data_IF_746319332203
#
_entry.id   IF_746319332203
#
_cell.length_a   1.000
_cell.length_b   1.000
_cell.length_c   1.000
_cell.angle_alpha   90.00
_cell.angle_beta   90.00
_cell.angle_gamma   90.00
#
_symmetry.space_group_name_H-M   'P 1'
#
loop_
_entity.id
_entity.type
_entity.pdbx_description
1 polymer ?
#
# COMPACT_ATOMS: atom_id res chain seq x y z
N UNK A 1 -26.07 -10.89 -14.49
CA UNK A 1 -26.20 -12.65 -15.03
C UNK A 1 -26.93 -12.22 -16.45
N UNK A 2 -28.34 -11.77 -16.14
CA UNK A 2 -29.04 -11.18 -17.00
C UNK A 2 -28.88 -10.35 -17.73
N UNK A 3 -28.18 -9.33 -17.79
CA UNK A 3 -27.28 -8.62 -18.40
C UNK A 3 -26.12 -9.46 -19.41
N UNK A 4 -24.84 -9.85 -18.91
CA UNK A 4 -24.13 -10.73 -19.22
C UNK A 4 -24.64 -11.23 -20.23
N UNK A 5 -25.49 -12.60 -20.37
CA UNK A 5 -25.89 -13.26 -20.75
C UNK A 5 -27.01 -12.73 -22.58
N UNK A 6 -27.56 -11.48 -22.00
CA UNK A 6 -28.20 -10.63 -23.25
C UNK A 6 -27.00 -10.16 -24.37
N UNK A 7 -25.12 -10.13 -23.33
CA UNK A 7 -24.21 -9.27 -23.69
C UNK A 7 -23.44 -10.36 -24.74
N UNK A 8 -23.43 -11.23 -24.43
CA UNK A 8 -22.63 -12.50 -25.08
C UNK A 8 -23.32 -13.00 -26.60
N UNK A 9 -24.59 -12.57 -26.46
CA UNK A 9 -25.37 -12.49 -27.89
C UNK A 9 -25.52 -11.78 -28.72
N UNK A 10 -25.30 -10.29 -28.50
CA UNK A 10 -25.72 -9.16 -29.18
C UNK A 10 -24.32 -8.64 -29.75
N UNK A 11 -24.13 -8.65 -31.07
CA UNK A 11 -22.76 -8.16 -31.65
C UNK A 11 -22.52 -6.66 -32.23
N UNK A 12 -23.59 -5.86 -30.93
CA UNK A 12 -23.74 -4.64 -30.94
C UNK A 12 -23.53 -3.31 -29.87
N UNK A 13 -22.92 -4.39 -29.01
CA UNK A 13 -22.66 -3.49 -27.71
C UNK A 13 -21.51 -2.84 -27.54
N UNK A 14 -21.68 -1.41 -27.53
CA UNK A 14 -20.58 -0.54 -27.28
C UNK A 14 -19.83 -0.89 -26.68
N UNK A 15 -18.14 -1.07 -27.12
CA UNK A 15 -17.24 -1.18 -25.82
C UNK A 15 -17.17 -0.14 -24.91
N UNK A 16 -17.51 1.30 -24.64
CA UNK A 16 -17.95 2.05 -23.45
C UNK A 16 -18.62 0.91 -22.29
N UNK A 17 -19.61 0.37 -22.50
CA UNK A 17 -20.21 -0.41 -21.76
C UNK A 17 -19.78 -1.46 -21.19
N UNK A 18 -18.96 -2.30 -21.85
CA UNK A 18 -18.49 -3.18 -20.84
C UNK A 18 -17.16 -2.90 -20.78
N UNK A 19 -16.17 -2.33 -20.76
CA UNK A 19 -15.34 -2.09 -20.22
C UNK A 19 -15.94 -1.18 -18.42
N UNK A 20 -17.15 -0.41 -18.79
CA UNK A 20 -17.86 0.10 -17.79
C UNK A 20 -18.47 -1.16 -16.64
N UNK A 21 -18.99 -1.95 -17.50
CA UNK A 21 -19.30 -3.18 -16.28
C UNK A 21 -18.31 -4.02 -15.57
N UNK A 22 -17.23 -4.33 -16.74
CA UNK A 22 -15.83 -4.91 -16.04
C UNK A 22 -15.11 -3.60 -15.23
N UNK A 23 -14.76 -2.07 -14.91
CA UNK A 23 -14.94 -1.51 -14.28
C UNK A 23 -15.46 -1.45 -12.59
N UNK A 24 -16.88 -1.53 -13.32
CA UNK A 24 -17.96 -1.64 -12.19
C UNK A 24 -17.67 -3.41 -11.76
N UNK A 25 -17.54 -4.21 -11.85
CA UNK A 25 -16.91 -5.65 -11.22
C UNK A 25 -15.66 -4.97 -10.22
N UNK A 26 -14.67 -4.10 -10.80
CA UNK A 26 -13.31 -4.39 -9.92
C UNK A 26 -13.98 -3.59 -9.29
N UNK A 27 -14.57 -2.76 -8.63
CA UNK A 27 -15.31 -1.89 -7.81
C UNK A 27 -16.25 -2.57 -6.70
N UNK A 28 -16.71 -3.61 -7.15
CA UNK A 28 -17.05 -4.77 -6.51
C UNK A 28 -16.23 -5.98 -6.16
N UNK A 29 -14.81 -5.67 -6.15
CA UNK A 29 -13.75 -6.73 -6.01
C UNK A 29 -14.08 -7.88 -6.69
N UNK A 30 -15.04 -8.22 -7.22
CA UNK A 30 -15.03 -9.38 -8.34
C UNK A 30 -13.74 -9.53 -9.38
N UNK A 31 -13.44 -9.41 -9.07
CA UNK A 31 -11.62 -9.23 -10.45
C UNK A 31 -11.87 -10.41 -11.37
N UNK A 32 -12.31 -11.80 -10.65
CA UNK A 32 -12.29 -13.04 -12.03
C UNK A 32 -13.19 -12.80 -12.61
N UNK A 33 -14.82 -12.23 -12.43
CA UNK A 33 -15.45 -12.04 -13.41
C UNK A 33 -15.07 -10.55 -14.36
N UNK A 34 -14.94 -9.87 -13.22
CA UNK A 34 -14.04 -8.59 -14.57
C UNK A 34 -12.98 -8.90 -15.63
N UNK A 35 -11.89 -9.97 -15.18
CA UNK A 35 -10.91 -10.30 -15.83
C UNK A 35 -11.81 -11.27 -17.07
N UNK A 36 -12.69 -12.46 -16.64
CA UNK A 36 -13.55 -13.14 -18.03
C UNK A 36 -14.01 -12.20 -18.59
N UNK A 37 -14.52 -10.96 -18.15
CA UNK A 37 -15.17 -10.13 -19.44
C UNK A 37 -14.24 -9.52 -19.89
N UNK A 38 -13.30 -9.35 -19.17
CA UNK A 38 -12.62 -8.14 -20.32
C UNK A 38 -11.43 -9.05 -21.50
N UNK A 39 -11.35 -10.53 -21.44
CA UNK A 39 -10.71 -11.21 -21.85
C UNK A 39 -11.18 -12.11 -22.95
N UNK A 40 -12.51 -11.89 -22.83
CA UNK A 40 -13.58 -12.35 -24.02
C UNK A 40 -13.26 -10.85 -24.79
N UNK A 41 -12.96 -10.32 -24.34
CA UNK A 41 -13.67 -8.74 -25.13
C UNK A 41 -12.21 -8.95 -25.78
N UNK A 42 -11.02 -8.73 -25.07
CA UNK A 42 -9.61 -8.92 -25.99
C UNK A 42 -9.97 -10.32 -27.27
N UNK A 43 -10.22 -11.07 -26.56
CA UNK A 43 -10.36 -12.18 -27.97
C UNK A 43 -10.82 -11.52 -29.05
N UNK A 44 -12.53 -11.02 -28.74
CA UNK A 44 -13.43 -10.23 -29.69
C UNK A 44 -12.46 -9.00 -30.43
N UNK A 45 -11.53 -8.42 -29.97
CA UNK A 45 -10.75 -7.45 -30.78
C UNK A 45 -9.58 -8.27 -31.32
N UNK A 46 -9.46 -9.55 -31.15
CA UNK A 46 -7.94 -9.91 -32.03
C UNK A 46 -8.71 -10.59 -33.24
N UNK A 47 -9.59 -10.84 -33.48
CA UNK A 47 -10.57 -11.40 -34.82
C UNK A 47 -10.07 -10.44 -36.12
N UNK A 48 -9.26 -10.75 -36.92
CA UNK A 48 -9.09 -10.04 -38.62
C UNK A 48 -10.02 -9.54 -39.40
N UNK A 49 -11.06 -9.07 -38.82
CA UNK A 49 -12.17 -8.57 -39.85
C UNK A 49 -13.01 -7.26 -38.01
N UNK A 50 -12.58 -7.52 -37.48
CA UNK A 50 -12.98 -6.61 -36.08
C UNK A 50 -12.50 -5.05 -36.72
N UNK A 51 -13.43 -4.03 -36.15
CA UNK A 51 -13.28 -2.94 -36.65
C UNK A 51 -12.89 -2.11 -35.29
N UNK A 52 -12.11 -2.99 -34.67
CA UNK A 52 -11.37 -1.79 -33.23
C UNK A 52 -10.94 -0.75 -33.57
N UNK A 53 -10.98 0.24 -33.03
CA UNK A 53 -10.12 1.59 -33.01
C UNK A 53 -8.91 0.91 -32.14
N UNK A 54 -8.05 0.96 -32.55
CA UNK A 54 -6.69 0.85 -31.87
C UNK A 54 -6.45 1.23 -30.51
N UNK A 55 -6.94 2.63 -29.95
CA UNK A 55 -7.21 3.22 -28.99
C UNK A 55 -7.97 2.53 -27.91
N UNK A 56 -8.88 1.79 -28.26
CA UNK A 56 -10.29 1.23 -26.91
C UNK A 56 -9.34 -0.43 -26.70
N UNK A 57 -8.44 -0.81 -27.53
CA UNK A 57 -7.32 -2.01 -27.54
C UNK A 57 -6.21 -1.45 -26.59
N UNK A 58 -6.00 -0.61 -26.50
CA UNK A 58 -4.56 -0.04 -25.13
C UNK A 58 -5.13 0.47 -24.19
N UNK A 59 -6.69 0.70 -23.78
CA UNK A 59 -7.19 0.71 -22.71
C UNK A 59 -7.77 -0.44 -21.85
N UNK A 60 -8.35 -1.43 -22.98
CA UNK A 60 -8.08 -3.03 -22.51
C UNK A 60 -7.30 -3.15 -22.09
N UNK A 61 -6.19 -3.41 -22.60
CA UNK A 61 -5.07 -3.90 -21.95
C UNK A 61 -4.50 -2.96 -20.63
N UNK A 62 -4.75 -1.94 -20.26
CA UNK A 62 -4.15 -1.02 -19.28
C UNK A 62 -5.46 -1.44 -18.16
N UNK A 63 -6.51 -1.96 -18.44
CA UNK A 63 -7.91 -2.49 -17.52
C UNK A 63 -7.08 -3.93 -17.48
N UNK A 64 -6.64 -4.76 -18.14
CA UNK A 64 -6.42 -6.16 -17.68
C UNK A 64 -5.65 -5.87 -16.43
N UNK A 65 -4.13 -5.11 -17.03
CA UNK A 65 -3.10 -4.87 -16.31
C UNK A 65 -3.73 -4.86 -14.79
N UNK A 66 -4.20 -3.68 -14.57
CA UNK A 66 -4.54 -3.79 -13.10
C UNK A 66 -5.45 -4.52 -12.76
N UNK A 67 -6.47 -5.42 -13.39
CA UNK A 67 -7.19 -6.72 -12.81
C UNK A 67 -6.06 -7.79 -12.54
N UNK A 68 -5.09 -8.15 -13.26
CA UNK A 68 -4.04 -8.96 -13.19
C UNK A 68 -3.28 -8.54 -11.90
N UNK A 69 -3.11 -7.49 -11.84
CA UNK A 69 -2.27 -6.77 -10.58
C UNK A 69 -3.13 -7.17 -9.15
N UNK A 70 -4.11 -6.50 -9.18
CA UNK A 70 -5.16 -7.06 -8.27
C UNK A 70 -5.34 -8.67 -8.17
N UNK A 71 -4.81 -9.52 -8.60
CA UNK A 71 -5.19 -11.00 -8.55
C UNK A 71 -3.69 -11.26 -8.10
N UNK A 72 -2.83 -10.54 -7.86
CA UNK A 72 -1.28 -10.61 -7.51
C UNK A 72 -0.67 -11.66 -8.64
N UNK A 73 -0.85 -11.04 -10.19
CA UNK A 73 -0.25 -12.25 -10.99
C UNK A 73 0.45 -11.07 -12.21
N UNK A 74 1.73 -11.01 -11.48
CA UNK A 74 2.61 -9.71 -11.82
C UNK A 74 3.12 -10.00 -13.38
N UNK A 75 3.31 -10.84 -13.65
CA UNK A 75 4.21 -11.84 -14.93
C UNK A 75 3.06 -10.87 -15.82
N UNK A 76 1.19 -11.23 -15.78
CA UNK A 76 0.51 -10.99 -16.53
C UNK A 76 0.36 -9.68 -16.72
N UNK A 77 -0.07 -8.58 -15.50
CA UNK A 77 0.14 -7.32 -15.31
C UNK A 77 1.18 -6.79 -16.23
N UNK A 78 2.31 -6.88 -16.05
CA UNK A 78 3.39 -6.88 -16.59
C UNK A 78 3.18 -6.46 -17.99
N UNK A 79 2.77 -7.74 -18.77
CA UNK A 79 2.54 -8.05 -20.66
C UNK A 79 1.40 -6.88 -20.69
N UNK A 80 0.48 -7.11 -19.73
CA UNK A 80 -0.75 -5.61 -20.41
C UNK A 80 -0.21 -4.69 -20.40
N UNK A 81 0.34 -4.17 -19.51
CA UNK A 81 0.21 -2.50 -18.99
C UNK A 81 1.55 -2.31 -20.00
N UNK A 82 2.85 -3.04 -20.68
CA UNK A 82 3.52 -2.58 -21.56
C UNK A 82 3.30 -3.03 -22.98
N UNK A 83 2.05 -3.92 -23.51
CA UNK A 83 1.28 -4.17 -24.66
C UNK A 83 0.49 -2.95 -24.87
N UNK A 84 -0.16 -2.48 -23.93
CA UNK A 84 -1.16 -0.62 -23.67
C UNK A 84 -0.20 0.25 -24.20
N UNK A 85 1.18 0.35 -23.86
CA UNK A 85 1.87 1.23 -23.64
C UNK A 85 2.37 1.60 -25.30
N UNK A 86 3.03 0.32 -26.02
CA UNK A 86 3.13 -0.11 -27.59
C UNK A 86 2.36 0.49 -28.03
N UNK A 87 0.94 -0.19 -28.41
CA UNK A 87 -0.40 0.42 -28.94
C UNK A 87 -0.37 2.18 -28.81
N UNK A 88 -0.46 2.72 -27.80
CA UNK A 88 -0.52 3.76 -27.14
C UNK A 88 0.46 4.77 -27.77
N UNK A 89 1.74 3.97 -27.80
CA UNK A 89 2.72 5.24 -28.65
C UNK A 89 2.76 5.10 -30.01
N UNK A 90 2.42 3.73 -30.73
CA UNK A 90 2.28 4.38 -31.82
C UNK A 90 1.50 4.83 -32.51
N UNK A 91 0.05 4.65 -31.70
CA UNK A 91 -1.12 5.86 -31.84
C UNK A 91 -0.52 7.25 -32.10
N UNK A 92 0.20 7.30 -30.56
CA UNK A 92 1.11 9.07 -31.00
C UNK A 92 1.74 9.52 -31.87
N UNK A 93 2.25 8.13 -32.58
CA UNK A 93 3.38 8.43 -33.93
C UNK A 93 2.24 8.96 -35.14
N UNK A 94 0.97 8.27 -34.76
CA UNK A 94 -0.02 8.66 -36.06
C UNK A 94 -0.50 10.34 -35.40
N UNK A 95 -1.30 10.24 -34.52
CA UNK A 95 -1.69 11.73 -34.06
C UNK A 95 -1.49 12.39 -32.88
N UNK A 96 -0.30 12.65 -32.30
CA UNK A 96 -0.10 12.87 -30.69
C UNK A 96 -0.64 13.42 -29.57
N UNK A 97 -1.58 14.83 -30.49
CA UNK A 97 -2.64 15.74 -30.09
C UNK A 97 -3.99 14.82 -29.58
N UNK A 98 -4.61 13.77 -29.98
CA UNK A 98 -5.39 12.80 -29.63
C UNK A 98 -4.97 11.90 -28.62
N UNK A 99 -3.78 11.10 -28.80
CA UNK A 99 -3.10 10.03 -27.90
C UNK A 99 -2.38 10.53 -26.82
N UNK A 100 -1.83 11.39 -26.83
CA UNK A 100 -0.55 11.67 -25.68
C UNK A 100 -1.51 11.10 -24.36
N UNK A 101 -2.97 11.94 -24.00
CA UNK A 101 -3.58 11.22 -22.34
C UNK A 101 -3.81 10.45 -22.38
N UNK A 102 -3.75 9.19 -23.20
CA UNK A 102 -3.92 7.79 -23.08
C UNK A 102 -2.57 7.19 -23.03
N UNK A 103 -1.42 7.93 -23.51
CA UNK A 103 0.05 7.52 -23.87
C UNK A 103 0.16 7.32 -21.73
N UNK A 104 0.03 8.85 -21.91
CA UNK A 104 0.66 9.05 -20.30
C UNK A 104 -0.24 8.47 -18.94
N UNK A 105 -1.27 8.50 -19.03
CA UNK A 105 -2.07 7.23 -18.25
C UNK A 105 -1.49 6.07 -18.14
N UNK A 106 -1.22 5.19 -19.42
CA UNK A 106 -0.62 4.21 -19.72
C UNK A 106 0.98 4.30 -18.61
N UNK A 107 1.38 5.39 -19.18
CA UNK A 107 2.54 5.53 -18.23
C UNK A 107 2.75 5.71 -16.63
N UNK A 108 1.49 6.23 -16.66
CA UNK A 108 1.08 6.70 -14.96
C UNK A 108 1.09 4.88 -14.70
N UNK A 109 0.17 4.09 -14.81
CA UNK A 109 -0.72 2.68 -14.53
C UNK A 109 0.92 2.15 -14.36
N UNK A 110 2.17 1.74 -15.57
CA UNK A 110 2.92 1.20 -15.59
C UNK A 110 4.04 1.76 -14.57
N UNK A 111 4.21 2.69 -13.92
CA UNK A 111 4.43 3.35 -13.06
C UNK A 111 4.27 3.02 -11.71
N UNK A 112 2.90 2.92 -10.98
CA UNK A 112 2.49 2.25 -10.06
C UNK A 112 2.68 0.37 -9.96
N UNK A 113 2.49 0.08 -11.11
CA UNK A 113 3.19 -1.38 -11.37
C UNK A 113 4.50 -1.81 -10.54
N UNK A 114 5.44 -0.66 -11.37
CA UNK A 114 6.75 -1.56 -10.93
C UNK A 114 7.08 -0.56 -9.99
N UNK A 115 6.53 0.41 -9.40
CA UNK A 115 6.52 0.74 -7.87
C UNK A 115 6.44 -0.24 -6.65
N UNK A 116 5.04 -0.86 -7.00
CA UNK A 116 4.73 -2.00 -6.26
C UNK A 116 5.27 -3.58 -6.43
N UNK A 117 5.94 -3.64 -7.16
CA UNK A 117 6.98 -4.66 -7.75
C UNK A 117 8.09 -4.10 -7.35
N UNK A 118 8.91 -3.38 -6.37
CA UNK A 118 10.28 -2.95 -6.58
C UNK A 118 10.96 -2.30 -7.15
N UNK A 119 10.64 -2.43 -8.90
CA UNK A 119 11.61 -1.60 -9.61
C UNK A 119 11.43 -0.42 -9.96
N UNK A 120 12.17 0.57 -8.80
CA UNK A 120 12.27 1.77 -9.00
C UNK A 120 13.19 2.22 -9.76
N UNK A 121 13.98 1.62 -10.27
CA UNK A 121 14.51 2.60 -12.07
C UNK A 121 13.16 2.44 -13.29
N UNK A 122 12.61 1.54 -13.35
CA UNK A 122 11.34 1.31 -14.17
C UNK A 122 10.41 2.41 -13.80
N UNK A 123 9.69 2.57 -12.38
CA UNK A 123 8.89 3.12 -12.25
C UNK A 123 9.07 4.45 -12.21
N UNK A 124 10.22 5.21 -11.87
CA UNK A 124 10.48 6.41 -12.04
C UNK A 124 10.71 7.08 -13.66
N UNK A 125 11.06 5.90 -14.39
CA UNK A 125 10.98 6.53 -15.53
C UNK A 125 9.83 6.28 -16.46
N UNK A 126 9.19 5.14 -15.44
CA UNK A 126 7.32 5.99 -16.55
C UNK A 126 6.81 6.72 -15.81
N UNK A 127 7.02 7.64 -14.12
CA UNK A 127 6.51 8.35 -14.06
C UNK A 127 6.79 9.80 -14.48
N UNK A 128 8.16 10.08 -14.65
CA UNK A 128 9.08 10.97 -15.01
C UNK A 128 8.06 11.68 -17.18
N UNK A 129 8.01 10.28 -17.33
CA UNK A 129 7.32 10.10 -18.84
C UNK A 129 6.21 10.60 -18.78
N UNK A 130 5.09 10.09 -17.73
CA UNK A 130 3.70 10.44 -18.26
C UNK A 130 3.33 12.24 -17.54
N UNK A 131 4.67 12.19 -16.19
CA UNK A 131 4.49 13.74 -15.29
C UNK A 131 4.80 14.86 -17.03
N UNK A 132 5.99 14.50 -18.02
CA UNK A 132 6.42 15.33 -19.20
C UNK A 132 5.15 15.34 -20.36
N UNK A 133 4.77 14.23 -20.41
CA UNK A 133 3.51 14.46 -21.90
C UNK A 133 2.21 15.42 -20.62
N UNK A 134 2.00 15.04 -19.57
CA UNK A 134 1.07 15.96 -18.87
C UNK A 134 1.18 17.48 -18.64
N UNK A 135 2.72 17.93 -18.56
CA UNK A 135 2.59 19.49 -18.74
C UNK A 135 2.57 19.82 -19.88
N UNK A 136 2.86 19.18 -21.14
CA UNK A 136 2.84 19.68 -22.68
C UNK A 136 1.39 19.46 -22.68
N UNK A 137 0.67 18.88 -21.93
CA UNK A 137 -0.78 18.75 -22.38
C UNK A 137 -1.74 19.89 -21.95
N UNK A 138 -1.25 20.25 -20.12
CA UNK A 138 -1.67 21.01 -19.21
C UNK A 138 -1.73 22.58 -20.26
N UNK A 139 -0.10 22.85 -21.21
CA UNK A 139 0.34 23.79 -21.66
C UNK A 139 -1.05 24.43 -22.74
N UNK A 140 -1.51 23.38 -23.49
CA UNK A 140 -2.75 22.99 -24.15
C UNK A 140 -4.37 23.46 -24.23
N UNK A 141 -4.18 22.87 -23.06
CA UNK A 141 -5.69 23.43 -22.03
C UNK A 141 -5.41 22.29 -20.55
N UNK A 142 -5.55 23.23 -19.89
CA UNK A 142 -5.13 23.84 -18.29
C UNK A 142 -6.40 23.03 -17.79
N UNK A 143 -7.93 22.91 -18.03
CA UNK A 143 -8.60 22.52 -17.66
C UNK A 143 -9.05 21.01 -17.96
N UNK A 144 -8.55 20.78 -19.06
CA UNK A 144 -8.56 18.83 -19.66
C UNK A 144 -7.97 18.58 -18.85
N UNK A 145 -6.78 19.44 -18.67
CA UNK A 145 -5.77 17.92 -18.37
C UNK A 145 -4.84 18.02 -16.98
N UNK A 146 -5.09 19.53 -15.90
CA UNK A 146 -4.91 19.38 -14.87
C UNK A 146 -5.31 18.21 -13.86
N UNK A 147 -6.19 17.59 -13.76
CA UNK A 147 -6.99 17.18 -13.32
C UNK A 147 -5.56 15.84 -12.99
N UNK A 148 -5.12 14.99 -14.23
CA UNK A 148 -4.54 14.17 -14.60
C UNK A 148 -2.60 14.38 -14.20
N UNK A 149 -2.33 15.69 -14.44
CA UNK A 149 -1.34 16.32 -13.99
C UNK A 149 -1.38 16.24 -12.71
N UNK A 150 -2.57 16.57 -11.60
CA UNK A 150 -2.08 16.85 -10.25
C UNK A 150 -2.10 15.41 -9.79
N UNK A 151 -2.82 14.49 -10.28
CA UNK A 151 -2.98 12.27 -10.22
C UNK A 151 -1.70 12.31 -10.13
N UNK A 152 -0.75 12.57 -11.53
CA UNK A 152 0.14 11.80 -11.79
C UNK A 152 1.26 12.50 -11.07
N UNK A 153 1.14 13.78 -9.93
CA UNK A 153 2.09 14.14 -9.36
C UNK A 153 2.00 13.39 -8.11
N UNK A 154 0.97 13.41 -7.52
CA UNK A 154 0.58 12.82 -6.09
C UNK A 154 1.18 11.43 -6.07
N UNK A 155 1.13 10.50 -7.28
CA UNK A 155 1.72 8.94 -7.62
C UNK A 155 3.30 9.32 -7.67
N UNK A 156 3.51 10.24 -8.00
CA UNK A 156 5.05 10.28 -8.43
C UNK A 156 5.67 10.80 -6.89
N UNK A 157 5.09 11.14 -5.86
CA UNK A 157 5.38 11.87 -4.52
C UNK A 157 4.96 10.94 -3.68
N UNK A 158 4.03 10.12 -3.78
CA UNK A 158 4.24 8.36 -3.28
C UNK A 158 5.33 7.31 -3.35
N UNK A 159 6.01 7.58 -4.93
CA UNK A 159 6.92 6.55 -5.29
C UNK A 159 8.56 7.49 -4.50
N UNK A 160 8.50 8.73 -4.61
CA UNK A 160 9.69 9.02 -4.22
C UNK A 160 9.95 9.08 -2.34
N UNK A 161 8.49 9.27 -2.01
CA UNK A 161 8.32 9.06 -0.43
C UNK A 161 8.73 7.70 -0.54
N UNK A 162 8.30 6.53 -0.83
CA UNK A 162 8.76 5.25 -0.44
C UNK A 162 10.32 5.06 -1.15
N UNK A 163 10.94 5.63 -1.49
CA UNK A 163 12.64 5.84 -1.62
C UNK A 163 13.45 6.68 -0.95
N UNK A 164 12.52 7.25 0.16
CA UNK A 164 13.04 8.05 1.07
C UNK A 164 13.98 9.43 0.58
N UNK A 165 13.17 9.83 -0.79
CA UNK A 165 13.92 10.58 -1.60
C UNK A 165 12.98 12.05 -0.68
N UNK A 166 12.70 12.33 0.24
CA UNK A 166 11.99 13.52 0.76
C UNK A 166 11.40 14.85 0.49
N UNK A 167 12.81 15.33 -0.14
CA UNK A 167 12.76 16.97 -1.25
C UNK A 167 11.93 16.98 -2.69
N UNK A 168 11.86 15.55 -3.05
CA UNK A 168 11.42 15.44 -4.84
C UNK A 168 10.02 14.94 -4.12
N UNK A 169 9.51 14.56 -3.46
CA UNK A 169 8.22 13.61 -2.60
C UNK A 169 7.38 14.95 -2.06
N UNK A 170 7.75 16.13 -1.54
CA UNK A 170 7.62 17.21 -0.72
C UNK A 170 7.33 18.29 -2.04
N UNK A 171 7.94 18.33 -2.69
CA UNK A 171 7.94 18.78 -4.04
C UNK A 171 6.51 18.64 -5.05
N UNK A 172 6.38 16.60 -5.14
CA UNK A 172 5.31 16.69 -6.01
C UNK A 172 4.02 16.68 -5.11
N UNK A 173 3.91 16.34 -3.75
CA UNK A 173 2.61 16.45 -3.02
C UNK A 173 1.97 17.91 -2.99
N UNK A 174 3.20 18.70 -3.14
CA UNK A 174 2.86 20.24 -3.23
C UNK A 174 1.95 20.85 -4.64
N UNK A 175 2.84 20.55 -4.87
CA UNK A 175 1.84 20.77 -6.52
C UNK A 175 0.93 19.99 -6.92
N UNK A 176 1.07 18.77 -6.74
CA UNK A 176 -0.59 18.15 -6.63
C UNK A 176 -1.41 19.05 -6.18
N UNK A 177 -1.78 19.18 -4.64
CA UNK A 177 -2.10 20.34 -3.72
C UNK A 177 -2.96 21.57 -4.78
N UNK A 178 -1.65 22.03 -4.82
CA UNK A 178 -1.50 23.16 -5.63
C UNK A 178 -2.88 23.39 -7.07
N UNK A 179 -3.01 22.29 -7.57
CA UNK A 179 -2.93 21.81 -8.71
C UNK A 179 -4.84 22.20 -7.82
N UNK A 180 -4.79 21.04 -7.48
CA UNK A 180 -6.17 20.62 -6.32
C UNK A 180 -7.29 21.66 -6.22
N UNK A 181 -6.44 22.56 -5.33
CA UNK A 181 -7.27 23.70 -4.64
C UNK A 181 -7.55 24.41 -5.58
N UNK A 182 -7.04 24.55 -7.10
CA UNK A 182 -7.42 25.40 -7.91
C UNK A 182 -8.63 24.76 -8.84
N UNK A 183 -8.71 23.82 -9.22
CA UNK A 183 -9.62 22.98 -9.27
C UNK A 183 -10.92 22.88 -8.53
N UNK A 184 -10.96 22.73 -7.06
CA UNK A 184 -12.03 23.08 -6.01
C UNK A 184 -12.67 24.33 -6.36
N UNK A 185 -11.69 25.03 -6.59
CA UNK A 185 -12.31 26.69 -6.51
C UNK A 185 -13.02 27.30 -8.10
N UNK A 186 -12.69 26.32 -9.18
CA UNK A 186 -13.52 25.73 -10.20
C UNK A 186 -14.78 25.04 -9.99
N UNK A 187 -14.73 23.96 -9.36
CA UNK A 187 -16.06 22.98 -9.16
C UNK A 187 -15.58 22.16 -8.06
N UNK A 188 -16.04 22.83 -6.54
CA UNK A 188 -15.94 22.08 -5.73
C UNK A 188 -16.54 20.37 -5.73
N UNK A 189 -17.56 20.22 -6.33
CA UNK A 189 -18.32 18.80 -6.23
C UNK A 189 -17.39 17.73 -6.88
N UNK A 190 -16.97 18.12 -7.95
CA UNK A 190 -15.82 17.29 -9.18
C UNK A 190 -14.84 17.29 -8.11
N UNK A 191 -14.27 18.10 -7.21
CA UNK A 191 -12.47 17.68 -7.05
C UNK A 191 -12.38 18.14 -5.71
N UNK A 192 -12.81 18.06 -4.96
CA UNK A 192 -13.05 17.81 -3.49
C UNK A 192 -12.65 16.65 -2.83
N UNK A 193 -12.90 15.80 -3.16
CA UNK A 193 -12.42 13.53 -2.82
C UNK A 193 -11.03 14.08 -3.41
N UNK A 194 -10.96 14.98 -4.45
CA UNK A 194 -9.18 14.35 -4.80
C UNK A 194 -7.96 15.35 -4.03
N UNK A 195 -8.75 16.47 -3.80
CA UNK A 195 -8.13 17.64 -2.60
C UNK A 195 -7.64 16.61 -1.33
N UNK A 196 -9.28 16.24 -0.95
CA UNK A 196 -8.60 15.31 0.48
C UNK A 196 -7.92 14.39 0.51
N UNK A 197 -7.71 13.48 -0.47
CA UNK A 197 -6.85 12.32 -0.73
C UNK A 197 -5.54 12.84 -0.77
N UNK A 198 -5.54 14.18 -1.78
CA UNK A 198 -3.88 14.47 -1.21
C UNK A 198 -3.31 14.95 -0.39
N UNK A 199 -4.27 15.64 0.52
CA UNK A 199 -4.52 15.65 1.89
C UNK A 199 -3.94 14.84 2.97
N UNK A 200 -4.43 14.11 3.02
CA UNK A 200 -4.06 12.59 3.35
C UNK A 200 -2.95 12.20 3.08
N UNK A 201 -2.28 12.17 1.85
CA UNK A 201 -1.37 11.91 1.58
C UNK A 201 0.01 12.69 1.98
N UNK A 202 -0.40 13.84 1.85
CA UNK A 202 0.79 14.93 2.68
C UNK A 202 0.59 14.91 4.03
N UNK A 203 -0.33 14.19 5.21
CA UNK A 203 -0.50 14.53 6.07
C UNK A 203 0.66 12.94 6.75
N UNK A 204 0.73 12.05 5.53
CA UNK A 204 1.57 10.68 6.15
C UNK A 204 2.55 10.99 5.85
N UNK A 205 2.87 11.66 4.93
CA UNK A 205 4.49 12.47 4.06
C UNK A 205 5.06 13.03 5.79
N UNK A 206 4.41 14.08 5.77
CA UNK A 206 4.86 15.19 7.18
C UNK A 206 4.80 14.08 8.16
N UNK A 207 4.23 13.81 8.96
CA UNK A 207 3.74 12.65 10.08
C UNK A 207 5.84 12.04 9.65
N UNK A 208 5.91 11.31 8.68
CA UNK A 208 7.35 10.22 8.69
C UNK A 208 8.25 11.29 8.65
N UNK A 209 8.09 12.17 8.50
CA UNK A 209 9.51 13.56 8.28
C UNK A 209 9.46 14.10 9.57
N UNK A 210 8.62 13.51 10.49
CA UNK A 210 8.45 14.27 11.88
C UNK A 210 8.07 15.96 11.89
N UNK A 211 7.44 16.45 11.17
CA UNK A 211 6.64 17.73 10.68
C UNK A 211 5.50 17.53 11.51
N UNK A 212 4.97 17.53 12.85
CA UNK A 212 3.46 17.13 13.58
C UNK A 212 2.97 18.31 13.52
N UNK A 213 2.64 19.38 13.30
CA UNK A 213 2.09 20.69 13.07
C UNK A 213 1.62 20.30 11.73
N UNK A 214 2.65 20.50 10.50
CA UNK A 214 2.17 19.74 9.24
C UNK A 214 1.14 18.80 9.03
N UNK A 215 1.51 17.61 9.91
CA UNK A 215 1.12 16.83 9.63
C UNK A 215 -0.76 16.21 10.21
N UNK A 216 -0.84 16.84 11.16
CA UNK A 216 -1.84 17.20 11.67
C UNK A 216 -2.85 17.86 10.85
N UNK A 217 -2.28 19.27 10.47
CA UNK A 217 -3.32 20.30 9.55
C UNK A 217 -3.98 19.39 8.21
N UNK A 218 -3.32 18.83 7.57
CA UNK A 218 -3.53 17.99 6.57
C UNK A 218 -4.28 16.79 7.09
N UNK A 219 -4.04 16.21 8.24
CA UNK A 219 -5.11 15.47 8.11
C UNK A 219 -6.49 15.75 8.18
N UNK A 220 -6.59 16.99 9.15
CA UNK A 220 -7.50 17.35 9.90
C UNK A 220 -8.19 18.28 8.36
N UNK A 221 -7.63 18.73 7.55
CA UNK A 221 -8.49 19.29 6.29
C UNK A 221 -8.55 18.24 5.21
N UNK A 222 -8.15 17.24 5.42
CA UNK A 222 -8.50 16.06 4.87
C UNK A 222 -9.88 15.33 5.41
N UNK A 223 -10.10 15.35 6.47
CA UNK A 223 -11.53 14.90 6.95
C UNK A 223 -12.34 16.26 7.16
N UNK A 224 -12.17 16.73 7.15
CA UNK A 224 -13.28 18.20 6.98
C UNK A 224 -14.05 18.82 5.82
N UNK A 225 -13.24 18.04 4.98
CA UNK A 225 -13.48 18.11 3.00
C UNK A 225 -14.61 16.37 3.14
N UNK A 226 -13.96 15.26 4.01
CA UNK A 226 -14.33 13.89 3.90
C UNK A 226 -15.37 13.65 4.83
N UNK A 227 -15.81 14.53 5.62
CA UNK A 227 -17.05 14.88 6.38
C UNK A 227 -18.33 15.43 5.86
N UNK A 228 -18.11 16.66 4.93
CA UNK A 228 -18.97 17.53 4.40
C UNK A 228 -18.96 16.57 2.94
N UNK A 229 -18.75 15.72 2.39
CA UNK A 229 -18.63 14.97 1.32
C UNK A 229 -19.82 13.61 1.84
N UNK A 230 -19.49 13.00 2.61
CA UNK A 230 -20.71 11.99 3.60
C UNK A 230 -21.84 12.83 3.64
N UNK A 231 -22.02 14.16 4.26
CA UNK A 231 -23.53 14.93 3.94
C UNK A 231 -24.08 14.58 3.03
N UNK A 232 -23.14 14.78 2.06
CA UNK A 232 -23.88 14.19 0.21
C UNK A 232 -24.53 13.43 -0.17
N UNK A 233 -23.48 12.38 0.15
CA UNK A 233 -23.37 11.19 -0.20
C UNK A 233 -22.76 10.13 0.64
N UNK A 234 -23.45 9.56 1.57
CA UNK A 234 -22.93 8.67 2.63
C UNK A 234 -22.14 7.56 1.78
N UNK A 235 -22.44 6.77 1.26
CA UNK A 235 -22.61 5.18 0.61
C UNK A 235 -21.24 5.97 -0.60
N UNK A 236 -20.90 7.18 -1.14
CA UNK A 236 -19.82 7.08 -1.90
C UNK A 236 -18.74 7.68 -1.09
N UNK A 237 -18.67 8.24 -0.09
CA UNK A 237 -17.35 8.93 0.92
C UNK A 237 -17.15 8.31 2.38
N UNK A 238 -18.24 7.43 2.89
CA UNK A 238 -18.02 6.80 3.86
C UNK A 238 -16.61 6.14 4.45
N UNK A 239 -16.22 5.01 2.91
CA UNK A 239 -15.04 4.33 3.25
C UNK A 239 -13.65 4.96 3.13
N UNK A 240 -13.61 6.04 2.66
CA UNK A 240 -12.48 7.76 2.74
C UNK A 240 -12.39 7.74 3.89
N UNK A 241 -13.39 8.53 4.34
CA UNK A 241 -13.69 9.51 5.52
C UNK A 241 -13.07 8.54 6.69
N UNK A 242 -13.40 6.81 6.78
CA UNK A 242 -13.03 6.08 7.99
C UNK A 242 -11.42 5.43 7.32
N UNK A 243 -11.25 5.83 6.24
CA UNK A 243 -9.78 5.86 6.02
C UNK A 243 -8.87 6.59 6.04
N UNK A 244 -9.65 8.54 6.74
CA UNK A 244 -8.77 9.33 7.40
C UNK A 244 -8.67 9.10 8.83
N UNK A 245 -10.08 8.83 9.42
CA UNK A 245 -9.90 8.71 10.63
C UNK A 245 -8.68 7.67 11.41
N UNK A 246 -8.84 6.91 10.73
CA UNK A 246 -7.32 5.45 10.92
C UNK A 246 -6.44 5.83 10.95
N UNK A 247 -5.70 6.54 9.91
CA UNK A 247 -4.31 7.67 9.64
C UNK A 247 -4.18 9.04 11.13
N UNK A 248 -4.91 9.40 11.23
CA UNK A 248 -5.48 10.35 12.32
C UNK A 248 -5.28 9.46 13.81
N UNK A 249 -5.99 8.41 13.86
CA UNK A 249 -5.83 7.75 15.09
C UNK A 249 -4.51 7.22 15.27
N UNK A 250 -3.79 6.85 14.05
CA UNK A 250 -2.06 6.61 14.18
C UNK A 250 -1.48 7.44 14.66
N UNK A 251 -1.71 8.75 13.78
CA UNK A 251 -1.19 9.83 14.45
C UNK A 251 -1.34 10.58 15.36
N UNK A 252 -2.28 10.46 15.92
CA UNK A 252 -2.70 10.79 17.57
C UNK A 252 -1.96 10.11 18.56
N UNK A 253 -1.54 8.78 18.18
CA UNK A 253 -1.64 7.49 18.93
C UNK A 253 0.06 8.01 19.16
N UNK A 254 0.95 8.31 18.11
CA UNK A 254 2.53 7.98 18.11
C UNK A 254 2.91 9.85 18.60
N UNK A 255 1.44 10.55 18.81
CA UNK A 255 1.93 12.21 19.38
C UNK A 255 1.48 11.83 20.70
N UNK A 256 0.87 10.70 21.64
CA UNK A 256 0.46 10.62 22.95
C UNK A 256 -1.03 11.16 23.11
N UNK A 257 -1.76 11.69 22.39
CA UNK A 257 -2.70 12.24 22.08
C UNK A 257 -4.18 11.32 22.59
N UNK A 258 -4.26 10.60 23.51
CA UNK A 258 -4.50 8.88 23.47
C UNK A 258 -6.19 9.43 23.11
N UNK A 259 -6.92 10.25 23.75
CA UNK A 259 -8.13 10.60 23.76
C UNK A 259 -8.62 10.72 22.24
N UNK A 260 -7.95 11.95 21.63
CA UNK A 260 -7.95 11.64 20.40
C UNK A 260 -8.27 10.77 19.54
N UNK A 261 -7.03 9.52 19.59
CA UNK A 261 -6.86 8.72 18.61
C UNK A 261 -7.64 7.26 19.03
N UNK A 262 -8.16 7.43 20.36
CA UNK A 262 -9.24 6.58 20.75
C UNK A 262 -10.49 7.41 19.69
N UNK A 263 -11.24 8.48 19.93
CA UNK A 263 -12.00 9.08 19.17
C UNK A 263 -12.10 8.78 17.45
N UNK A 264 -10.74 8.43 16.86
CA UNK A 264 -10.68 8.73 15.70
C UNK A 264 -10.52 6.53 15.45
N UNK A 265 -10.16 6.23 16.09
CA UNK A 265 -10.16 4.65 15.62
C UNK A 265 -11.23 4.27 16.24
N UNK A 266 -12.11 4.82 16.90
CA UNK A 266 -13.70 4.32 17.21
C UNK A 266 -14.85 4.75 15.81
N UNK A 267 -14.18 6.11 15.68
CA UNK A 267 -15.37 6.29 14.35
C UNK A 267 -15.16 5.39 13.14
N UNK A 268 -13.32 5.07 13.13
CA UNK A 268 -13.09 4.45 11.97
C UNK A 268 -13.90 3.01 12.00
N UNK A 269 -14.18 2.55 12.99
CA UNK A 269 -14.28 1.00 13.09
C UNK A 269 -16.04 1.42 13.01
N UNK A 270 -16.49 2.44 13.87
CA UNK A 270 -18.34 2.15 13.52
C UNK A 270 -18.57 2.39 12.05
N UNK A 271 -17.96 3.16 11.09
CA UNK A 271 -18.46 3.26 9.53
C UNK A 271 -17.65 1.60 8.96
N UNK A 272 -16.26 1.08 9.55
CA UNK A 272 -16.70 0.05 8.80
C UNK A 272 -17.01 -1.06 9.19
N UNK A 273 -17.75 -1.57 9.69
CA UNK A 273 -18.34 -1.97 10.47
C UNK A 273 -19.58 -1.98 9.65
N UNK A 274 -20.57 -1.16 9.63
CA UNK A 274 -21.55 -0.74 8.79
C UNK A 274 -21.49 -1.23 7.58
N UNK A 275 -20.09 -0.66 6.74
CA UNK A 275 -20.00 -0.53 5.69
C UNK A 275 -20.15 -2.46 5.09
N UNK A 276 -19.28 -3.26 6.28
CA UNK A 276 -18.93 -4.52 6.07
C UNK A 276 -20.58 -5.82 5.68
N UNK A 277 -21.53 -4.78 6.73
CA UNK A 277 -22.81 -5.11 6.46
C UNK A 277 -23.29 -5.20 5.01
N UNK A 278 -23.66 -3.98 4.89
CA UNK A 278 -23.48 -3.90 3.08
C UNK A 278 -22.75 -4.71 1.84
N UNK A 279 -21.59 -4.70 2.10
CA UNK A 279 -20.47 -5.39 1.46
C UNK A 279 -19.07 -5.97 1.96
N UNK A 280 -19.39 -7.46 2.61
CA UNK A 280 -18.06 -7.72 3.57
C UNK A 280 -16.66 -8.04 2.22
N UNK A 281 -17.14 -8.02 1.27
CA UNK A 281 -16.26 -8.57 0.31
C UNK A 281 -15.20 -7.32 -0.09
N UNK A 282 -15.93 -5.95 -0.05
CA UNK A 282 -15.04 -5.05 -0.33
C UNK A 282 -14.27 -3.84 1.21
N UNK A 283 -15.05 -4.40 2.18
CA UNK A 283 -14.86 -3.79 3.36
C UNK A 283 -13.74 -4.49 4.37
N UNK A 284 -13.90 -5.48 4.14
CA UNK A 284 -13.61 -6.76 5.56
C UNK A 284 -12.30 -6.07 5.26
N UNK A 285 -11.38 -6.18 4.51
CA UNK A 285 -9.62 -6.13 4.23
C UNK A 285 -9.47 -4.53 5.22
N UNK A 286 -9.89 -3.68 4.76
CA UNK A 286 -10.05 -2.01 5.57
C UNK A 286 -10.00 -2.06 7.17
N UNK A 287 -11.69 -3.32 7.57
CA UNK A 287 -11.66 -3.47 9.11
C UNK A 287 -10.93 -3.81 9.70
N UNK A 288 -10.52 -4.60 8.98
CA UNK A 288 -8.99 -5.59 9.64
C UNK A 288 -7.88 -4.94 10.20
N UNK A 289 -7.66 -3.60 8.91
CA UNK A 289 -6.20 -2.61 9.17
C UNK A 289 -6.95 -2.14 10.60
N UNK A 290 -7.64 -1.63 10.46
CA UNK A 290 -8.29 -0.77 11.43
C UNK A 290 -8.27 -1.34 12.90
N UNK A 291 -9.08 -2.64 13.05
CA UNK A 291 -8.82 -3.49 13.96
C UNK A 291 -7.51 -3.73 14.85
N UNK A 292 -6.48 -4.28 14.17
CA UNK A 292 -5.08 -4.28 14.20
C UNK A 292 -4.31 -2.88 14.75
N UNK A 293 -4.72 -1.84 14.29
CA UNK A 293 -4.40 -0.77 14.50
C UNK A 293 -4.66 -0.47 16.03
N UNK A 294 -6.43 -0.06 16.13
CA UNK A 294 -6.99 -0.63 17.54
C UNK A 294 -6.58 -1.15 18.44
N UNK A 295 -6.18 -2.64 18.60
CA UNK A 295 -5.45 -3.48 19.22
C UNK A 295 -3.95 -2.78 19.58
N UNK A 296 -3.61 -2.41 18.82
CA UNK A 296 -2.04 -2.19 19.33
C UNK A 296 -2.09 -0.71 20.33
N UNK A 297 -3.09 0.17 19.88
CA UNK A 297 -3.46 1.53 20.56
C UNK A 297 -4.31 0.76 22.11
N UNK A 298 -4.52 0.20 22.68
CA UNK A 298 -5.36 -0.42 23.72
C UNK A 298 -4.07 -1.40 24.15
N UNK A 299 -3.39 -2.46 23.09
CA UNK A 299 -2.02 -2.82 24.53
C UNK A 299 -1.62 -2.10 24.60
N UNK A 300 -0.90 -1.00 23.82
CA UNK A 300 -0.12 0.35 24.66
C UNK A 300 -0.89 1.05 25.35
N UNK A 301 -2.35 0.88 26.06
CA UNK A 301 -2.89 2.14 27.17
C UNK A 301 -3.41 0.69 28.08
N UNK A 302 -2.68 -0.07 28.44
CA UNK A 302 -2.90 -1.70 29.42
C UNK A 302 -4.00 -2.03 29.70
N UNK A 303 -5.07 -1.81 28.38
CA UNK A 303 -6.48 -2.88 28.54
C UNK A 303 -6.59 -3.81 27.49
N UNK A 304 -5.58 -4.99 27.96
CA UNK A 304 -5.44 -6.29 27.53
C UNK A 304 -6.87 -6.96 26.83
N UNK A 305 -7.82 -6.53 27.39
CA UNK A 305 -9.32 -7.29 26.90
C UNK A 305 -9.37 -6.59 25.41
N UNK A 306 -9.50 -5.51 25.49
CA UNK A 306 -10.08 -4.66 24.32
C UNK A 306 -9.08 -4.87 23.29
N UNK A 307 -7.88 -5.20 23.67
CA UNK A 307 -6.56 -5.19 22.52
C UNK A 307 -6.80 -6.83 21.93
N UNK A 308 -6.82 -7.86 22.80
CA UNK A 308 -7.34 -9.18 22.41
C UNK A 308 -8.60 -9.43 21.97
N UNK A 309 -9.63 -8.89 22.15
CA UNK A 309 -10.51 -8.60 20.98
C UNK A 309 -10.41 -7.70 19.95
N UNK A 310 -10.03 -6.95 19.62
CA UNK A 310 -9.68 -6.90 17.87
C UNK A 310 -8.81 -7.35 17.18
N UNK A 311 -7.80 -7.48 17.60
CA UNK A 311 -6.81 -8.85 17.38
C UNK A 311 -7.69 -9.83 17.07
N UNK A 312 -8.47 -10.70 17.82
CA UNK A 312 -8.74 -11.84 17.42
C UNK A 312 -9.96 -11.58 15.97
N UNK A 313 -10.65 -10.35 16.46
CA UNK A 313 -11.69 -10.19 15.19
C UNK A 313 -10.93 -9.76 13.89
N UNK A 314 -10.20 -9.53 14.00
CA UNK A 314 -8.89 -8.67 12.78
C UNK A 314 -8.40 -10.39 12.37
N UNK A 315 -8.09 -10.94 12.78
CA UNK A 315 -7.48 -12.60 12.56
C UNK A 315 -8.33 -13.47 12.25
N UNK A 316 -9.93 -13.49 12.76
CA UNK A 316 -10.89 -14.13 12.05
C UNK A 316 -11.18 -13.71 10.58
N UNK A 317 -11.66 -12.54 10.68
CA UNK A 317 -12.52 -11.90 9.49
C UNK A 317 -11.06 -12.08 8.11
N UNK A 318 -9.65 -12.23 8.34
CA UNK A 318 -8.71 -12.38 7.57
C UNK A 318 -8.54 -14.24 7.46
N UNK A 319 -8.83 -14.76 8.08
CA UNK A 319 -8.72 -16.08 8.11
C UNK A 319 -9.97 -16.35 6.56
N UNK A 320 -11.00 -15.84 6.57
CA UNK A 320 -11.87 -15.89 5.84
C UNK A 320 -11.86 -15.26 4.57
N UNK A 321 -10.97 -14.63 4.42
CA UNK A 321 -10.53 -13.57 2.96
C UNK A 321 -9.81 -14.48 2.32
N UNK A 322 -8.41 -15.16 3.29
CA UNK A 322 -7.30 -16.69 2.50
C UNK A 322 -7.82 -16.89 1.90
N UNK A 323 -9.45 -18.03 2.53
CA UNK A 323 -10.18 -19.19 2.02
C UNK A 323 -10.93 -18.37 0.45
N UNK A 324 -10.88 -16.95 -0.07
CA UNK A 324 -11.51 -16.78 -1.05
C UNK A 324 -10.23 -15.93 -1.98
N UNK A 325 -9.32 -15.80 -1.33
CA UNK A 325 -7.64 -15.67 -2.27
C UNK A 325 -6.72 -15.48 -1.17
N UNK A 326 -6.04 -16.48 -1.51
CA UNK A 326 -5.14 -16.71 -0.35
C UNK A 326 -4.00 -16.13 -0.86
N UNK A 327 -3.57 -15.78 -1.98
CA UNK A 327 -2.55 -14.79 -2.53
C UNK A 327 -2.95 -13.11 -2.26
N UNK A 328 -3.78 -12.75 -2.28
CA UNK A 328 -4.18 -11.71 -2.19
C UNK A 328 -4.24 -11.55 -0.09
N UNK A 329 -4.48 -12.06 0.62
CA UNK A 329 -5.01 -11.85 2.02
C UNK A 329 -3.75 -12.48 2.81
N UNK A 330 -3.13 -13.27 2.41
CA UNK A 330 -2.01 -14.53 3.28
C UNK A 330 -0.99 -13.07 3.97
N UNK A 331 -0.64 -11.97 2.98
CA UNK A 331 0.48 -11.20 3.97
C UNK A 331 -0.02 -10.53 4.88
N UNK A 332 -1.56 -9.80 4.75
CA UNK A 332 -2.16 -9.27 5.78
C UNK A 332 -2.27 -10.33 7.19
N UNK A 333 -2.47 -11.48 7.13
CA UNK A 333 -2.76 -12.35 7.84
C UNK A 333 -1.47 -12.55 8.89
N UNK A 334 -0.36 -12.67 7.96
CA UNK A 334 0.29 -13.05 8.32
C UNK A 334 0.73 -11.92 9.11
N UNK A 335 0.98 -10.56 9.28
CA UNK A 335 1.13 -9.43 9.85
C UNK A 335 0.05 -9.46 10.93
N UNK A 336 -1.02 -9.82 10.89
CA UNK A 336 -2.13 -9.75 12.44
C UNK A 336 -1.41 -10.73 13.01
N UNK A 337 -0.77 -11.99 12.74
CA UNK A 337 -0.53 -12.98 13.75
C UNK A 337 0.61 -12.43 14.15
N UNK A 338 2.10 -12.20 13.36
CA UNK A 338 2.84 -11.20 14.27
C UNK A 338 2.75 -10.45 15.25
N UNK A 339 1.37 -9.59 15.03
CA UNK A 339 1.07 -8.52 15.69
C UNK A 339 0.65 -9.19 17.25
N UNK A 340 -0.26 -10.37 16.93
CA UNK A 340 -1.01 -11.67 18.42
C UNK A 340 0.06 -12.03 18.82
N UNK A 341 1.43 -12.20 18.16
CA UNK A 341 2.22 -12.91 19.03
C UNK A 341 3.23 -12.12 19.87
N UNK A 342 3.30 -11.03 19.37
CA UNK A 342 3.66 -9.81 20.34
C UNK A 342 3.03 -9.17 21.30
N UNK A 343 1.75 -9.21 21.07
CA UNK A 343 0.79 -9.30 22.10
C UNK A 343 0.40 -10.18 23.22
N UNK A 344 1.06 -11.56 22.76
CA UNK A 344 0.27 -12.50 23.64
C UNK A 344 2.14 -13.20 24.59
N UNK A 345 3.39 -12.40 23.77
CA UNK A 345 4.16 -12.82 24.31
C UNK A 345 4.17 -11.45 25.59
N UNK A 346 4.00 -10.30 25.29
CA UNK A 346 3.85 -9.41 26.58
C UNK A 346 3.26 -9.75 27.64
N UNK A 347 1.83 -10.65 27.48
CA UNK A 347 0.75 -10.99 28.28
C UNK A 347 1.18 -12.04 29.14
N UNK A 348 2.34 -12.46 28.91
CA UNK A 348 3.15 -13.82 29.66
C UNK A 348 2.41 -15.67 29.08
N UNK A 349 1.98 -15.40 27.80
CA UNK A 349 1.26 -16.39 27.60
C UNK A 349 2.17 -16.90 26.11
N UNK A 350 3.36 -17.37 26.49
CA UNK A 350 4.57 -18.04 25.52
C UNK A 350 3.50 -19.01 24.52
N UNK A 351 2.98 -19.91 24.73
CA UNK A 351 2.38 -21.17 24.46
C UNK A 351 1.72 -20.39 23.26
N UNK A 352 0.64 -19.17 23.73
CA UNK A 352 0.18 -18.84 22.61
C UNK A 352 0.53 -17.72 21.54
N UNK A 353 1.93 -16.77 22.10
CA UNK A 353 2.84 -16.14 21.38
C UNK A 353 3.85 -16.97 20.25
N UNK A 354 4.04 -18.24 21.02
CA UNK A 354 4.98 -18.95 19.91
C UNK A 354 4.16 -19.70 18.39
N UNK A 355 3.12 -19.77 18.91
CA UNK A 355 1.80 -20.41 17.96
C UNK A 355 2.06 -19.12 17.03
N UNK A 356 1.74 -18.08 17.10
CA UNK A 356 1.32 -16.76 16.38
C UNK A 356 2.54 -16.36 15.62
N UNK A 357 3.72 -16.43 15.89
CA UNK A 357 4.97 -16.17 15.62
C UNK A 357 5.46 -17.34 14.38
N UNK A 358 4.80 -18.63 14.87
CA UNK A 358 5.25 -19.53 13.59
C UNK A 358 4.49 -19.21 12.94
N UNK A 359 3.33 -19.42 12.84
CA UNK A 359 2.29 -18.93 11.82
C UNK A 359 2.25 -18.16 10.88
N UNK A 360 3.09 -17.15 11.48
CA UNK A 360 3.41 -16.17 10.72
C UNK A 360 4.25 -16.09 9.72
N UNK A 361 5.33 -17.03 10.13
CA UNK A 361 6.73 -17.09 9.61
C UNK A 361 6.85 -17.96 8.33
N UNK A 362 5.52 -18.86 8.62
CA UNK A 362 5.40 -20.33 7.48
C UNK A 362 4.19 -19.37 6.15
N UNK A 363 3.87 -18.70 6.82
CA UNK A 363 2.63 -18.04 5.47
C UNK A 363 3.90 -16.82 4.80
N UNK A 364 5.20 -16.41 5.58
CA UNK A 364 5.67 -15.36 4.88
C UNK A 364 7.01 -16.50 3.87
N UNK A 365 7.20 -17.62 3.99
CA UNK A 365 8.28 -18.27 3.78
C UNK A 365 7.83 -19.22 2.52
N UNK A 366 6.66 -19.02 2.73
CA UNK A 366 5.70 -19.31 1.58
C UNK A 366 5.52 -18.40 0.50
N UNK A 367 5.17 -17.25 0.86
CA UNK A 367 4.95 -15.63 -0.26
C UNK A 367 6.69 -15.82 -0.82
N UNK A 368 7.53 -15.87 0.15
CA UNK A 368 9.13 -15.20 -0.54
C UNK A 368 9.47 -16.46 -1.35
N UNK A 369 9.22 -17.87 -1.45
CA UNK A 369 8.89 -18.42 -2.62
C UNK A 369 7.98 -17.68 -4.05
N UNK A 370 7.08 -17.10 -3.55
CA UNK A 370 6.20 -16.84 -5.16
C UNK A 370 6.72 -15.38 -5.43
N UNK A 371 7.45 -14.77 -4.04
CA UNK A 371 7.95 -13.13 -4.94
C UNK A 371 8.75 -12.88 -3.94
N UNK A 372 9.84 -12.83 -4.17
CA UNK A 372 11.34 -12.73 -3.16
C UNK A 372 11.14 -11.19 -2.49
N UNK A 373 11.32 -10.23 -3.63
CA UNK A 373 11.36 -8.93 -3.11
C UNK A 373 10.05 -8.46 -2.96
N UNK A 374 9.11 -8.60 -2.86
CA UNK A 374 7.86 -8.18 -2.08
C UNK A 374 7.55 -8.44 -0.78
N UNK A 375 8.07 -9.89 -0.09
CA UNK A 375 7.96 -10.96 1.07
C UNK A 375 9.07 -11.16 1.99
N UNK A 376 10.78 -10.96 1.28
CA UNK A 376 11.59 -10.95 2.36
C UNK A 376 12.11 -9.99 3.13
N UNK A 377 11.13 -8.42 3.43
CA UNK A 377 11.58 -7.92 4.30
C UNK A 377 10.81 -8.14 5.29
N UNK A 378 9.79 -8.94 4.99
CA UNK A 378 8.40 -8.62 6.21
C UNK A 378 8.96 -10.08 6.87
N UNK A 379 9.55 -11.28 5.81
CA UNK A 379 9.80 -12.49 6.79
C UNK A 379 11.02 -12.22 7.69
N UNK A 380 11.91 -11.18 7.23
CA UNK A 380 13.10 -11.13 7.86
C UNK A 380 12.71 -10.65 9.25
N UNK A 381 11.31 -9.56 9.27
CA UNK A 381 10.90 -9.30 10.60
C UNK A 381 10.73 -10.06 11.25
N UNK A 382 9.99 -11.15 10.51
CA UNK A 382 9.18 -12.50 11.17
C UNK A 382 10.27 -13.01 11.90
N UNK A 383 10.89 -13.63 11.50
CA UNK A 383 12.16 -14.22 11.90
C UNK A 383 12.84 -13.32 13.26
N UNK A 384 13.16 -11.93 12.66
CA UNK A 384 13.94 -11.41 14.04
C UNK A 384 12.81 -11.33 15.63
N UNK A 385 11.83 -11.05 15.18
CA UNK A 385 10.23 -11.26 15.92
C UNK A 385 10.44 -12.64 17.12
N UNK A 386 10.57 -13.62 16.25
CA UNK A 386 10.88 -14.88 16.40
C UNK A 386 11.64 -15.34 17.90
N UNK A 387 13.27 -14.60 17.05
CA UNK A 387 14.29 -14.77 17.68
C UNK A 387 14.68 -13.79 19.26
N UNK A 388 13.81 -12.65 19.16
CA UNK A 388 13.58 -12.37 20.58
C UNK A 388 12.90 -13.20 21.28
N UNK A 389 11.80 -13.29 20.93
CA UNK A 389 10.83 -14.25 21.44
C UNK A 389 11.72 -15.39 22.42
N UNK A 390 12.10 -16.19 21.37
CA UNK A 390 12.68 -17.64 21.61
C UNK A 390 14.14 -17.01 22.82
N UNK A 391 14.80 -15.88 22.28
CA UNK A 391 16.28 -15.39 23.50
C UNK A 391 15.55 -15.21 24.89
N UNK A 392 14.21 -14.31 25.31
CA UNK A 392 13.72 -13.59 26.21
C UNK A 392 13.03 -15.19 26.75
N UNK A 393 12.78 -16.12 26.10
CA UNK A 393 12.25 -17.55 26.95
C UNK A 393 13.47 -18.24 27.37
N UNK A 394 15.01 -18.21 27.19
CA UNK A 394 15.97 -19.09 27.37
C UNK A 394 16.01 -19.81 26.40
N UNK A 395 15.20 -19.72 25.14
CA UNK A 395 15.48 -21.36 24.18
C UNK A 395 17.03 -20.45 23.46
N UNK A 396 18.13 -20.43 23.62
CA UNK A 396 19.18 -19.81 23.06
C UNK A 396 19.79 -20.41 21.46
N UNK A 397 19.05 -21.73 21.31
CA UNK A 397 19.57 -22.01 20.19
C UNK A 397 18.36 -22.12 18.92
N UNK A 398 17.58 -21.69 19.45
CA UNK A 398 16.37 -21.51 18.45
C UNK A 398 16.41 -20.03 17.95
N UNK A 399 16.64 -19.15 19.07
CA UNK A 399 17.03 -17.43 19.23
C UNK A 399 18.19 -17.35 18.21
N UNK A 400 19.22 -18.10 18.40
CA UNK A 400 20.03 -17.98 17.25
C UNK A 400 20.10 -18.47 15.76
N UNK A 401 19.27 -19.72 15.38
CA UNK A 401 18.66 -19.73 14.60
C UNK A 401 18.22 -18.64 13.77
N UNK A 402 17.15 -18.28 14.04
CA UNK A 402 16.21 -17.16 13.41
C UNK A 402 16.63 -15.97 13.86
N UNK A 403 17.60 -15.15 14.51
CA UNK A 403 18.21 -14.10 14.63
C UNK A 403 19.06 -14.34 13.25
N UNK A 404 20.27 -15.47 12.92
CA UNK A 404 20.77 -15.48 11.54
C UNK A 404 19.88 -15.82 10.27
N UNK A 405 18.87 -16.79 10.78
CA UNK A 405 18.14 -16.35 9.21
C UNK A 405 17.62 -14.53 8.68
N UNK A 406 17.32 -13.66 9.98
CA UNK A 406 16.92 -12.78 10.05
C UNK A 406 18.17 -11.78 9.31
N UNK A 407 19.20 -11.32 10.11
CA UNK A 407 20.57 -11.41 9.65
C UNK A 407 20.84 -11.57 8.00
N UNK A 408 21.07 -12.94 7.52
CA UNK A 408 21.08 -13.08 5.90
C UNK A 408 20.27 -12.75 5.05
N UNK A 409 19.05 -12.47 5.55
CA UNK A 409 17.86 -11.35 4.76
C UNK A 409 18.40 -10.26 4.94
N UNK A 410 18.45 -9.62 5.54
CA UNK A 410 19.00 -8.04 6.00
C UNK A 410 20.11 -7.83 5.41
N UNK A 411 20.84 -8.58 4.85
CA UNK A 411 22.20 -8.52 4.65
C UNK A 411 22.04 -8.25 3.26
N UNK A 412 21.45 -8.92 2.60
CA UNK A 412 20.73 -8.91 1.22
C UNK A 412 20.47 -7.31 0.80
N UNK A 413 19.04 -7.90 1.86
CA UNK A 413 18.15 -6.32 1.33
C UNK A 413 19.26 -5.03 1.31
N UNK A 414 20.10 -5.10 2.65
CA UNK A 414 21.02 -3.52 2.46
C UNK A 414 21.61 -3.60 0.90
N UNK A 415 22.07 -4.52 0.66
CA UNK A 415 22.99 -4.94 -1.16
C UNK A 415 21.70 -3.92 -1.70
N UNK A 416 20.54 -4.20 -1.97
CA UNK A 416 19.78 -3.11 -2.53
C UNK A 416 19.52 -1.99 -2.34
N UNK A 417 19.21 -1.54 -1.01
CA UNK A 417 18.80 -0.55 -0.59
C UNK A 417 19.05 -0.81 1.26
N UNK A 418 20.38 0.27 1.19
CA UNK A 418 21.28 0.33 2.42
C UNK A 418 20.18 1.50 3.44
N UNK A 419 19.71 2.52 2.39
CA UNK A 419 19.19 3.34 4.15
C UNK A 419 17.90 2.81 4.53
N UNK A 420 17.21 2.06 3.63
CA UNK A 420 16.16 1.31 4.17
C UNK A 420 16.29 0.10 5.04
N UNK A 421 17.24 -0.45 4.80
CA UNK A 421 17.68 -1.65 5.86
C UNK A 421 18.36 -1.93 6.61
N UNK A 422 19.68 -0.47 6.33
CA UNK A 422 20.85 -0.93 8.12
C UNK A 422 20.25 -0.78 9.14
N UNK A 423 19.55 0.35 9.68
CA UNK A 423 18.54 -0.10 11.17
C UNK A 423 18.25 -1.12 11.29
N UNK A 424 17.52 -1.90 10.58
CA UNK A 424 16.68 -3.18 11.23
C UNK A 424 18.39 -4.56 10.73
N UNK A 425 19.05 -4.02 9.81
CA UNK A 425 20.12 -4.92 10.34
C UNK A 425 20.82 -4.76 11.55
N UNK A 426 21.29 -3.04 11.86
CA UNK A 426 21.89 -3.33 13.04
C UNK A 426 21.37 -3.63 14.36
N UNK A 427 20.54 -3.57 14.06
CA UNK A 427 19.37 -3.97 15.51
C UNK A 427 19.40 -5.85 15.70
N UNK A 428 19.68 -6.00 14.69
CA UNK A 428 19.62 -7.67 14.56
C UNK A 428 21.05 -8.29 15.01
N UNK A 429 21.89 -7.48 14.34
CA UNK A 429 23.33 -7.31 14.72
C UNK A 429 23.73 -7.56 16.39
N UNK A 430 23.24 -6.14 17.18
CA UNK A 430 23.41 -6.55 18.42
C UNK A 430 22.33 -7.67 19.29
N UNK A 431 21.07 -7.83 18.44
CA UNK A 431 20.34 -8.93 19.75
C UNK A 431 21.43 -10.33 19.67
N UNK A 432 21.92 -10.75 18.25
CA UNK A 432 22.51 -11.67 18.17
C UNK A 432 24.12 -11.41 19.18
N UNK A 433 24.17 -10.20 19.16
CA UNK A 433 25.38 -9.90 20.33
C UNK A 433 25.19 -10.46 21.59
N UNK A 434 24.62 -9.82 22.13
CA UNK A 434 23.68 -9.97 23.07
C UNK A 434 23.78 -11.44 23.52
N UNK A 435 23.03 -12.04 22.53
CA UNK A 435 22.70 -13.72 22.84
C UNK A 435 24.79 -14.51 22.95
N UNK A 436 25.45 -14.35 21.72
CA UNK A 436 26.58 -14.83 21.86
C UNK A 436 27.84 -14.11 21.93
N UNK A 437 27.40 -12.71 22.49
CA UNK A 437 28.53 -11.90 22.92
C UNK A 437 29.92 -12.51 22.00
N UNK A 438 29.25 -12.09 20.26
CA UNK A 438 30.54 -12.48 19.59
C UNK A 438 30.89 -10.82 18.73
N UNK A 439 31.79 -10.33 19.04
CA UNK A 439 32.27 -9.02 19.39
C UNK A 439 32.15 -8.76 17.59
N UNK A 440 32.54 -9.86 17.17
CA UNK A 440 32.38 -9.14 15.22
C UNK A 440 31.61 -8.64 15.20
N UNK A 441 30.38 -9.16 15.69
CA UNK A 441 28.56 -8.42 15.51
C UNK A 441 28.50 -6.94 16.02
N UNK A 442 29.54 -6.74 17.30
CA UNK A 442 29.44 -5.49 17.51
C UNK A 442 30.00 -4.33 17.02
N UNK A 443 31.56 -4.99 16.67
CA UNK A 443 31.89 -3.72 15.39
C UNK A 443 30.93 -4.07 14.18
N UNK A 444 30.05 -4.51 13.83
CA UNK A 444 29.21 -4.51 12.06
C UNK A 444 28.03 -3.18 13.08
N UNK A 445 27.70 -3.65 14.08
CA UNK A 445 26.57 -2.58 14.62
C UNK A 445 27.10 -1.36 14.52
N UNK A 446 28.45 -0.90 15.61
CA UNK A 446 29.23 0.29 15.78
C UNK A 446 28.79 0.82 14.08
N UNK A 447 29.88 0.22 13.30
CA UNK A 447 30.17 0.65 11.99
C UNK A 447 28.44 1.56 11.10
N UNK A 448 27.41 0.39 11.21
CA UNK A 448 26.47 0.66 10.52
C UNK A 448 25.64 2.26 11.30
N UNK A 449 25.73 2.14 12.71
CA UNK A 449 25.23 2.92 13.97
C UNK A 449 26.01 4.28 13.42
N UNK A 450 27.49 4.42 13.22
CA UNK A 450 27.82 5.75 12.95
C UNK A 450 27.97 6.15 11.86
N UNK A 451 27.49 4.95 10.72
CA UNK A 451 26.95 5.65 9.15
C UNK A 451 25.51 6.53 9.75
N UNK A 452 24.94 6.05 10.27
CA UNK A 452 23.05 6.24 10.04
C UNK A 452 22.84 6.96 11.30
N UNK A 453 23.33 7.88 11.83
CA UNK A 453 23.02 8.73 13.07
C UNK A 453 21.89 9.51 12.64
N UNK A 454 21.57 9.96 11.33
CA UNK A 454 20.17 10.05 10.87
C UNK A 454 19.03 9.58 11.67
N UNK A 455 19.22 8.12 11.72
CA UNK A 455 18.12 7.32 12.57
C UNK A 455 17.97 7.48 13.59
N UNK A 456 16.50 7.41 14.46
CA UNK A 456 16.48 7.31 15.77
C UNK A 456 17.01 5.92 16.62
N UNK A 457 17.01 4.88 15.27
CA UNK A 457 17.43 3.52 16.41
C UNK A 457 18.99 3.23 16.42
N UNK A 458 19.44 3.85 15.38
CA UNK A 458 20.71 4.23 15.15
C UNK A 458 21.80 4.67 15.71
N UNK A 459 21.17 5.78 15.96
CA UNK A 459 21.44 6.66 17.18
C UNK A 459 21.22 5.98 18.83
N UNK A 460 20.29 5.10 19.14
CA UNK A 460 20.40 4.54 20.26
C UNK A 460 21.22 3.81 20.35
N UNK A 461 21.30 2.64 19.42
CA UNK A 461 22.34 2.03 19.11
C UNK A 461 23.58 2.81 19.55
N UNK A 462 24.37 3.36 19.17
CA UNK A 462 25.45 4.44 19.64
C UNK A 462 25.48 4.11 20.93
N UNK A 463 24.22 5.18 21.48
CA UNK A 463 24.64 5.35 23.12
C UNK A 463 24.54 3.89 23.78
N UNK A 464 23.63 2.85 23.43
CA UNK A 464 24.37 1.44 23.88
C UNK A 464 25.61 1.22 23.54
N UNK A 465 26.05 1.26 22.54
CA UNK A 465 27.52 0.26 22.48
C UNK A 465 28.69 1.26 22.89
N UNK A 466 28.25 2.50 23.09
CA UNK A 466 29.48 3.66 23.31
C UNK A 466 29.56 3.70 25.39
N UNK A 467 28.70 2.85 25.85
CA UNK A 467 28.53 2.07 27.34
C UNK A 467 28.72 1.31 27.60
N UNK A 468 28.82 0.27 26.47
CA UNK A 468 29.62 -1.14 26.75
C UNK A 468 30.89 -0.55 26.83
#
# INVERSE_FOLDING_TARGET
EEIYDTFCDTRNIGWSKLHDYASFLEDQNDYTKAIEVAENLRWYYSVPDSKVDEYYLGRLYNLLGMLYKAQNKPDKAEKYYLTAIEICEHLVEKNADAYEPALATSYNNAGVFYKEQGQSGKAEKYYLAAIEIMKRLVKKNADAFEPALAASYNNAGAFYYKQGQSDKAEKYYLAAIEIRKRLVEKNADAYESDLAMSYNNAGVFYKKQGQSDKAEKYYLDAIEIRERLVEKNADAYEPDLAGSYNNAGIFYHEHGQLEKAEKYYLAAIEIYERLVEKNADAYEPNLTAVYNNAGTFYYGQNKPDKAEKYYLAAIEIQKRLVEKNADAYEPYLAMSYSAAGVFYDNQGKPKKAEKYYLAAIEIYERLVKKNVDAHEPALATSYYNAGSFYSEHGQSDKAEEYYLDAIGIYERLVEKNADAYEPALATSYLRYYFLKKDKTYLDKVYEIAKRRQDDPRCRYIVEIVEFM
#
